data_IF_943291065055
#
_entry.id   IF_943291065055
#
_cell.length_a   1.000
_cell.length_b   1.000
_cell.length_c   1.000
_cell.angle_alpha   90.00
_cell.angle_beta   90.00
_cell.angle_gamma   90.00
#
_symmetry.space_group_name_H-M   'P 1'
#
loop_
_entity.id
_entity.type
_entity.pdbx_description
1 polymer ?
#
# COMPACT_ATOMS: atom_id res chain seq x y z
N UNK A 1 -13.08 -21.49 25.32
CA UNK A 1 -13.98 -20.41 24.62
C UNK A 1 -13.71 -19.47 23.33
N UNK A 2 -14.85 -19.87 22.71
CA UNK A 2 -14.48 -18.63 20.73
C UNK A 2 -14.65 -17.58 20.95
N UNK A 3 -13.98 -16.52 21.21
CA UNK A 3 -13.88 -15.46 20.72
C UNK A 3 -14.87 -14.59 19.57
N UNK A 4 -15.83 -14.39 19.43
CA UNK A 4 -16.59 -13.42 18.58
C UNK A 4 -15.87 -12.44 18.35
N UNK A 5 -15.55 -12.00 16.88
CA UNK A 5 -15.30 -10.73 16.56
C UNK A 5 -15.55 -10.16 15.22
N UNK A 6 -16.26 -8.85 15.38
CA UNK A 6 -16.92 -8.70 14.29
C UNK A 6 -15.39 -7.02 13.52
N UNK A 7 -15.60 -7.11 12.66
CA UNK A 7 -14.67 -6.40 11.97
C UNK A 7 -15.58 -5.27 10.63
N UNK A 8 -15.83 -4.33 11.39
CA UNK A 8 -16.80 -3.39 10.39
C UNK A 8 -15.95 -2.79 8.66
N UNK A 9 -16.44 -2.83 7.67
CA UNK A 9 -16.18 -2.69 6.32
C UNK A 9 -15.58 -3.94 5.69
N UNK A 10 -15.53 -3.85 4.14
CA UNK A 10 -14.97 -4.68 3.41
C UNK A 10 -13.93 -4.43 2.48
N UNK A 11 -13.53 -3.07 2.56
CA UNK A 11 -12.43 -2.34 1.96
C UNK A 11 -11.19 -3.41 2.51
N UNK A 12 -9.81 -2.76 1.79
CA UNK A 12 -8.66 -3.02 2.10
C UNK A 12 -8.19 -3.14 3.33
N UNK A 13 -8.32 -1.98 4.42
CA UNK A 13 -8.58 -2.00 5.77
C UNK A 13 -8.91 -2.86 6.58
N UNK A 14 -10.20 -3.01 6.43
CA UNK A 14 -11.36 -4.36 6.91
C UNK A 14 -10.62 -5.70 6.56
N UNK A 15 -10.66 -5.83 5.55
CA UNK A 15 -10.47 -7.69 5.21
C UNK A 15 -8.77 -7.60 5.83
N UNK A 16 -7.86 -6.80 5.43
CA UNK A 16 -6.38 -6.92 5.15
C UNK A 16 -6.94 -7.13 7.41
N UNK A 17 -7.22 -6.05 8.26
CA UNK A 17 -7.55 -6.56 9.29
C UNK A 17 -7.97 -8.17 10.01
N UNK A 18 -9.01 -8.51 9.19
CA UNK A 18 -9.73 -9.80 9.01
C UNK A 18 -9.21 -10.88 9.43
N UNK A 19 -8.01 -10.57 8.38
CA UNK A 19 -7.37 -12.17 8.15
C UNK A 19 -6.02 -11.59 9.14
N UNK A 20 -5.38 -10.82 9.50
CA UNK A 20 -4.75 -10.78 10.43
C UNK A 20 -5.23 -10.93 12.18
N UNK A 21 -6.57 -10.71 12.04
CA UNK A 21 -6.66 -11.28 13.17
C UNK A 21 -6.73 -12.89 13.63
N UNK A 22 -7.52 -13.29 12.11
CA UNK A 22 -7.43 -14.88 12.26
C UNK A 22 -5.99 -15.42 12.42
N UNK A 23 -5.08 -14.71 11.53
CA UNK A 23 -3.58 -16.14 11.69
C UNK A 23 -2.84 -15.46 12.87
N UNK A 24 -3.23 -13.97 13.60
CA UNK A 24 -2.30 -13.68 14.98
C UNK A 24 -3.08 -14.03 16.58
N UNK A 25 -4.37 -14.72 16.07
CA UNK A 25 -5.34 -14.91 17.55
C UNK A 25 -5.67 -16.40 17.38
N UNK A 26 -5.63 -16.98 18.78
CA UNK A 26 -6.34 -18.47 18.30
C UNK A 26 -7.35 -18.07 18.91
N UNK A 27 -8.45 -19.45 18.50
CA UNK A 27 -9.91 -19.38 19.79
C UNK A 27 -11.06 -18.25 18.82
N UNK A 28 -10.86 -17.53 17.99
CA UNK A 28 -11.49 -16.44 16.79
C UNK A 28 -12.42 -17.12 16.08
N UNK A 29 -13.56 -16.09 15.75
CA UNK A 29 -14.76 -15.92 14.89
C UNK A 29 -14.89 -14.86 14.78
N UNK A 30 -14.60 -14.25 13.45
CA UNK A 30 -14.55 -13.14 12.61
C UNK A 30 -15.36 -13.16 11.74
N UNK A 31 -16.54 -12.50 12.32
CA UNK A 31 -17.48 -11.82 11.03
C UNK A 31 -16.95 -10.50 10.58
N UNK A 32 -17.16 -10.43 9.41
CA UNK A 32 -17.34 -8.83 8.64
C UNK A 32 -18.78 -8.58 8.43
N UNK A 33 -19.22 -7.23 8.30
CA UNK A 33 -20.06 -6.24 7.97
C UNK A 33 -19.54 -5.54 7.49
N UNK A 34 -20.35 -5.51 5.86
CA UNK A 34 -19.82 -3.79 5.51
C UNK A 34 -21.47 -3.74 4.44
N UNK A 35 -21.93 -2.36 4.91
CA UNK A 35 -22.93 -1.58 3.16
C UNK A 35 -22.10 -2.40 2.25
N UNK A 36 -20.76 -1.99 1.34
CA UNK A 36 -20.60 -2.43 0.42
C UNK A 36 -19.59 -3.15 0.41
N UNK A 37 -19.53 -4.69 -0.56
CA UNK A 37 -18.51 -4.66 -1.02
C UNK A 37 -17.32 -4.66 -2.18
N UNK A 38 -16.61 -5.46 -2.74
CA UNK A 38 -15.98 -4.98 -4.08
C UNK A 38 -17.13 -6.06 -4.95
N UNK A 39 -16.97 -5.13 -6.23
CA UNK A 39 -15.97 -4.06 -6.53
C UNK A 39 -16.60 -2.66 -6.28
N UNK A 40 -17.53 -2.45 -5.33
CA UNK A 40 -18.08 -1.44 -4.99
C UNK A 40 -17.81 -0.39 -3.74
N UNK A 41 -16.35 -0.58 -3.27
CA UNK A 41 -16.27 0.27 -2.28
C UNK A 41 -14.79 1.31 -2.64
N UNK A 42 -14.49 1.77 -2.08
CA UNK A 42 -13.43 3.18 -2.15
C UNK A 42 -11.69 2.84 -2.38
N UNK A 43 -11.79 1.35 -2.13
CA UNK A 43 -10.41 0.22 -3.04
C UNK A 43 -10.82 0.33 -4.09
N UNK A 44 -11.65 0.14 -4.56
CA UNK A 44 -11.72 -0.65 -5.88
C UNK A 44 -11.76 0.41 -6.73
N UNK A 45 -11.85 1.31 -6.41
CA UNK A 45 -11.43 2.59 -7.79
C UNK A 45 -10.02 3.08 -7.23
N UNK A 46 -9.62 2.71 -6.06
CA UNK A 46 -7.77 3.42 -6.28
C UNK A 46 -7.02 3.48 -6.88
N UNK A 47 -5.91 4.05 -7.71
CA UNK A 47 -5.10 3.98 -8.47
C UNK A 47 -4.23 2.65 -8.17
N UNK A 48 -4.43 1.79 -7.03
CA UNK A 48 -3.07 1.17 -7.06
C UNK A 48 -1.49 0.93 -6.06
N UNK A 49 -1.14 2.56 -6.60
CA UNK A 49 0.26 2.34 -6.25
C UNK A 49 0.66 2.69 -4.66
N UNK A 50 1.49 1.74 -4.70
CA UNK A 50 2.20 2.94 -3.36
C UNK A 50 3.07 3.77 -3.68
N UNK A 51 2.97 4.48 -2.60
CA UNK A 51 3.55 5.89 -2.53
C UNK A 51 2.77 6.81 -1.01
N UNK A 52 3.85 6.29 -0.29
CA UNK A 52 3.30 6.98 0.67
C UNK A 52 3.33 8.15 1.21
N UNK A 53 2.57 9.62 1.52
CA UNK A 53 2.62 10.86 1.57
C UNK A 53 2.30 11.40 3.60
N UNK A 54 3.19 12.59 3.47
CA UNK A 54 2.61 12.95 4.90
C UNK A 54 0.82 13.46 5.46
N UNK A 55 0.40 12.43 5.80
CA UNK A 55 -1.16 12.61 6.62
C UNK A 55 -1.59 13.28 7.70
N UNK A 56 -1.63 14.42 7.84
CA UNK A 56 -1.67 15.22 8.74
C UNK A 56 -0.80 15.96 9.50
N UNK A 57 -1.50 15.45 10.72
CA UNK A 57 -0.40 15.26 12.72
C UNK A 57 0.46 13.84 12.41
N UNK A 58 0.25 12.67 11.62
CA UNK A 58 0.77 11.37 12.24
C UNK A 58 1.87 11.90 12.09
N UNK A 59 2.85 10.96 13.11
CA UNK A 59 4.25 11.39 12.80
C UNK A 59 4.45 10.50 11.75
N UNK A 60 5.90 11.01 10.98
CA UNK A 60 6.40 10.82 9.83
C UNK A 60 6.91 9.07 9.80
N UNK A 61 7.57 8.97 11.09
CA UNK A 61 8.34 7.52 11.87
C UNK A 61 7.08 6.21 11.55
N UNK A 62 6.18 6.88 12.22
CA UNK A 62 5.32 5.72 11.77
C UNK A 62 4.51 5.45 10.57
N UNK A 63 4.64 6.56 9.89
CA UNK A 63 3.80 6.76 8.41
C UNK A 63 5.38 5.57 7.53
N UNK A 64 6.23 5.82 7.80
CA UNK A 64 7.32 4.99 6.96
C UNK A 64 7.49 3.32 7.77
N UNK A 65 7.45 3.18 8.95
CA UNK A 65 7.60 2.11 9.56
C UNK A 65 5.82 1.27 8.85
N UNK A 66 5.25 1.90 9.03
CA UNK A 66 3.70 0.73 8.38
C UNK A 66 4.31 0.66 7.14
N UNK A 67 4.30 2.03 6.14
CA UNK A 67 4.78 1.86 4.91
C UNK A 67 5.73 0.79 4.37
N UNK A 68 6.89 0.76 4.89
CA UNK A 68 7.90 -0.75 4.78
C UNK A 68 7.77 -1.65 5.27
N UNK A 69 6.95 -1.82 6.52
CA UNK A 69 6.46 -3.22 6.60
C UNK A 69 4.62 -3.29 5.45
N UNK A 70 4.64 -2.69 4.91
CA UNK A 70 3.62 -3.07 3.90
C UNK A 70 3.95 -3.18 2.65
N UNK A 71 5.12 -2.39 2.10
CA UNK A 71 6.21 -2.75 1.00
C UNK A 71 6.55 -4.56 0.84
N UNK A 72 7.23 -4.09 2.21
CA UNK A 72 7.57 -5.80 2.39
C UNK A 72 6.67 -7.12 2.37
N UNK A 73 5.78 -7.03 2.51
CA UNK A 73 4.89 -7.94 2.39
C UNK A 73 4.22 -7.58 1.36
N UNK A 74 3.86 -7.15 0.37
CA UNK A 74 3.81 -6.83 -0.65
C UNK A 74 4.40 -7.28 -1.68
N UNK A 75 5.80 -7.21 -1.66
CA UNK A 75 7.07 -8.00 -2.09
C UNK A 75 6.95 -9.06 -2.03
N UNK A 76 6.85 -9.74 -0.95
CA UNK A 76 6.88 -11.17 -0.33
C UNK A 76 5.54 -11.67 -1.44
N UNK A 77 4.46 -11.28 -1.29
CA UNK A 77 3.01 -11.34 -2.07
C UNK A 77 3.59 -11.93 -3.88
N UNK A 78 4.40 -10.87 -3.97
CA UNK A 78 4.88 -10.53 -5.57
C UNK A 78 5.71 -11.88 -5.74
N UNK A 79 6.59 -12.13 -4.86
CA UNK A 79 7.40 -13.07 -5.46
C UNK A 79 6.71 -14.54 -5.44
N UNK A 80 5.20 -14.47 -4.33
CA UNK A 80 4.53 -15.57 -4.68
C UNK A 80 4.02 -15.84 -5.68
N UNK A 81 3.06 -17.43 -6.54
CA UNK A 81 2.33 -17.91 -7.52
C UNK A 81 1.44 -17.33 -7.86
N UNK A 82 0.71 -16.36 -6.53
CA UNK A 82 -0.23 -15.84 -6.48
C UNK A 82 -0.41 -14.20 -7.20
N UNK A 83 0.84 -13.90 -7.33
CA UNK A 83 1.30 -12.27 -7.28
C UNK A 83 -0.10 -12.06 -8.52
N UNK A 84 0.26 -12.31 -9.25
CA UNK A 84 -1.07 -12.29 -10.59
C UNK A 84 -2.31 -12.43 -10.32
N UNK A 85 -2.81 -13.35 -9.78
CA UNK A 85 -4.62 -13.45 -9.42
C UNK A 85 -4.65 -12.08 -8.23
N UNK A 86 -3.42 -12.14 -7.36
CA UNK A 86 -3.55 -11.04 -6.45
C UNK A 86 -3.55 -9.50 -6.93
N UNK A 87 -3.19 -9.55 -7.95
CA UNK A 87 -3.06 -8.16 -8.66
C UNK A 87 -1.69 -7.28 -8.31
N UNK A 88 -0.67 -8.47 -7.99
CA UNK A 88 0.35 -7.54 -6.95
C UNK A 88 1.89 -7.63 -8.43
N UNK A 89 1.73 -6.26 -8.59
CA UNK A 89 3.23 -6.36 -9.66
C UNK A 89 3.88 -4.98 -8.94
N UNK A 90 5.15 -5.38 -9.72
CA UNK A 90 6.73 -4.23 -9.76
C UNK A 90 6.45 -3.95 -10.63
N UNK A 91 6.14 -2.03 -10.71
CA UNK A 91 6.09 -1.11 -11.70
C UNK A 91 6.79 -0.10 -11.57
N UNK A 92 7.71 0.17 -12.77
CA UNK A 92 8.71 1.32 -12.85
C UNK A 92 7.80 3.07 -13.01
N UNK A 93 8.52 3.73 -12.75
CA UNK A 93 7.84 5.05 -12.92
C UNK A 93 8.75 6.22 -12.62
N UNK A 94 8.08 7.66 -12.73
CA UNK A 94 8.62 8.46 -13.09
C UNK A 94 8.31 9.62 -12.17
N UNK A 95 8.48 10.25 -11.24
CA UNK A 95 7.77 11.07 -10.43
C UNK A 95 8.43 12.84 -10.43
N UNK A 96 7.89 13.07 -11.28
CA UNK A 96 8.26 14.37 -12.02
C UNK A 96 8.11 15.62 -10.56
N UNK A 97 8.89 16.48 -10.11
CA UNK A 97 8.37 17.35 -9.37
C UNK A 97 9.44 18.56 -10.00
N UNK A 98 8.77 20.05 -9.52
CA UNK A 98 9.22 21.74 -9.70
C UNK A 98 10.73 21.66 -8.71
N UNK A 99 10.88 20.80 -7.70
CA UNK A 99 11.35 20.95 -6.83
C UNK A 99 12.04 19.77 -6.16
N UNK A 100 13.20 19.73 -5.63
CA UNK A 100 13.97 18.79 -4.82
C UNK A 100 12.80 18.53 -3.78
N UNK A 101 12.57 16.85 -3.69
CA UNK A 101 11.98 15.90 -2.76
C UNK A 101 12.55 14.73 -2.23
N UNK A 102 12.97 14.83 -0.72
CA UNK A 102 13.24 14.09 -0.44
C UNK A 102 12.51 12.75 0.71
N UNK A 103 11.91 12.12 -0.15
CA UNK A 103 10.76 11.45 0.30
C UNK A 103 11.17 10.56 1.85
N UNK A 104 10.83 10.36 2.89
CA UNK A 104 10.81 9.48 4.33
C UNK A 104 10.98 8.25 3.80
N UNK A 105 10.46 7.67 2.78
CA UNK A 105 10.45 6.23 1.89
C UNK A 105 11.47 5.97 0.98
N UNK A 106 12.53 6.91 0.65
CA UNK A 106 13.09 6.67 -0.50
C UNK A 106 14.09 5.69 -0.36
N UNK A 107 14.41 5.01 1.05
CA UNK A 107 15.33 3.47 0.95
C UNK A 107 14.53 2.24 1.07
N UNK A 108 13.04 2.68 1.11
CA UNK A 108 12.12 1.82 1.25
C UNK A 108 11.42 0.87 -0.21
N UNK A 109 12.22 1.89 -1.32
CA UNK A 109 11.42 1.54 -2.81
C UNK A 109 12.72 1.21 -3.38
N UNK A 110 12.74 0.76 -4.50
CA UNK A 110 14.20 -0.13 -5.56
C UNK A 110 14.39 1.02 -6.48
N UNK A 111 15.61 1.74 -6.16
CA UNK A 111 16.38 2.47 -6.76
C UNK A 111 15.50 4.19 -7.27
N UNK A 112 15.62 4.46 -6.20
CA UNK A 112 14.77 5.91 -6.09
C UNK A 112 16.21 7.14 -6.34
N UNK A 113 16.07 7.58 -7.64
CA UNK A 113 17.31 8.78 -7.68
C UNK A 113 16.94 9.75 -9.04
N UNK A 114 17.48 10.53 -9.05
CA UNK A 114 16.86 11.81 -9.55
C UNK A 114 17.04 11.85 -11.00
N UNK A 115 16.34 12.07 -12.14
CA UNK A 115 16.26 11.55 -13.18
C UNK A 115 17.46 12.02 -13.72
N UNK A 116 18.29 11.45 -15.32
CA UNK A 116 19.09 11.89 -15.55
C UNK A 116 18.73 13.27 -16.81
N UNK A 117 19.41 14.28 -17.34
CA UNK A 117 19.50 14.96 -18.41
C UNK A 117 18.73 14.22 -19.72
N UNK A 118 19.37 13.36 -19.94
CA UNK A 118 17.84 12.67 -21.06
C UNK A 118 17.06 11.98 -20.61
N UNK A 119 16.90 11.78 -19.55
CA UNK A 119 15.21 10.97 -18.63
C UNK A 119 14.42 12.92 -18.75
N UNK A 120 15.14 14.02 -18.54
CA UNK A 120 14.03 15.03 -18.55
C UNK A 120 13.97 15.77 -19.76
N UNK A 121 14.68 15.07 -20.72
CA UNK A 121 14.21 15.27 -22.05
C UNK A 121 13.02 15.13 -22.54
N UNK A 122 12.60 13.72 -21.92
CA UNK A 122 10.85 12.82 -22.24
C UNK A 122 9.94 13.83 -21.20
N UNK A 123 10.01 15.30 -21.02
CA UNK A 123 9.24 15.50 -20.27
C UNK A 123 9.12 17.54 -20.22
N UNK A 124 9.39 18.03 -21.06
CA UNK A 124 10.21 19.02 -21.87
C UNK A 124 8.68 20.25 -20.86
N UNK A 125 7.58 19.68 -20.94
CA UNK A 125 6.65 20.95 -19.79
C UNK A 125 6.30 20.42 -18.65
N UNK A 126 7.40 19.59 -17.97
CA UNK A 126 6.99 19.46 -16.82
C UNK A 126 7.84 19.47 -15.63
N UNK A 127 9.29 20.30 -16.10
CA UNK A 127 10.43 20.71 -15.45
C UNK A 127 10.65 22.37 -15.25
#
# INVERSE_FOLDING_TARGET
MVRKICVLGAGIIGLYSAVRILEDLQNVDVTIIAEKFSPNNTTDVAAGFWRPYKMGSTNALLIKRWGDETFKYLLDLHESPLASKLGINLVSGYWLNSSEINPIWKDTVFNLRDLTPEENKLFPNCT
#
